data_IF_780418591931
#
_entry.id   IF_780418591931
#
_cell.length_a   1.000
_cell.length_b   1.000
_cell.length_c   1.000
_cell.angle_alpha   90.00
_cell.angle_beta   90.00
_cell.angle_gamma   90.00
#
_symmetry.space_group_name_H-M   'P 1'
#
loop_
_entity.id
_entity.type
_entity.pdbx_description
1 polymer ?
#
# COMPACT_ATOMS: atom_id res chain seq x y z
N UNK A 1 11.37 -1.91 14.58
CA UNK A 1 12.50 -1.91 15.60
C UNK A 1 13.19 -0.57 15.07
N UNK A 2 12.95 0.11 15.65
CA UNK A 2 14.02 1.61 15.46
C UNK A 2 15.70 1.66 16.26
N UNK A 3 16.91 1.07 15.50
CA UNK A 3 18.30 1.03 15.84
C UNK A 3 18.34 2.03 15.95
N UNK A 4 18.48 2.35 17.55
CA UNK A 4 19.89 3.66 17.98
C UNK A 4 20.95 3.63 17.35
N UNK A 5 20.74 4.08 16.36
CA UNK A 5 22.33 4.08 15.73
C UNK A 5 23.22 5.54 16.29
N UNK A 6 22.38 6.33 16.63
CA UNK A 6 23.36 7.39 17.51
C UNK A 6 23.11 7.86 19.16
N UNK A 7 22.64 7.43 19.46
CA UNK A 7 21.72 7.05 20.91
C UNK A 7 20.76 8.34 20.68
N UNK A 8 20.31 9.13 21.90
CA UNK A 8 19.43 9.92 22.13
C UNK A 8 20.04 11.59 21.39
N UNK A 9 20.70 11.49 20.56
CA UNK A 9 20.74 13.22 19.69
C UNK A 9 19.45 13.59 19.27
N UNK A 10 19.19 14.77 19.97
CA UNK A 10 17.99 15.03 19.00
C UNK A 10 17.95 15.61 17.69
N UNK A 11 19.64 16.02 17.38
CA UNK A 11 19.26 16.56 16.25
C UNK A 11 19.41 15.38 15.01
N UNK A 12 19.67 14.16 15.43
CA UNK A 12 19.57 12.68 14.57
C UNK A 12 18.27 12.48 14.31
N UNK A 13 17.50 13.22 15.49
CA UNK A 13 15.70 12.63 15.21
C UNK A 13 14.99 13.83 14.39
N UNK A 14 16.08 14.49 14.63
CA UNK A 14 14.78 15.64 13.52
C UNK A 14 15.11 15.93 12.41
N UNK A 15 16.70 15.14 12.28
CA UNK A 15 17.50 14.86 10.38
C UNK A 15 16.39 13.80 10.40
N UNK A 16 16.33 12.85 10.93
CA UNK A 16 15.49 11.53 10.08
C UNK A 16 13.76 12.42 10.31
N UNK A 17 13.50 12.77 10.62
CA UNK A 17 11.75 13.73 10.53
C UNK A 17 12.11 14.36 9.26
N UNK A 18 13.09 15.61 9.10
CA UNK A 18 12.93 16.13 7.76
C UNK A 18 13.04 15.75 6.74
N UNK A 19 14.27 14.23 6.89
CA UNK A 19 14.42 13.13 5.55
C UNK A 19 13.10 13.07 5.23
N UNK A 20 12.19 12.23 6.31
CA UNK A 20 10.99 11.50 5.96
C UNK A 20 9.71 12.82 5.40
N UNK A 21 9.88 13.97 5.79
CA UNK A 21 8.66 14.59 5.93
C UNK A 21 8.81 15.32 4.61
N UNK A 22 9.59 16.28 4.40
CA UNK A 22 10.80 16.96 3.79
C UNK A 22 11.73 16.63 2.27
N UNK A 23 12.07 15.28 2.38
CA UNK A 23 13.17 14.91 1.51
C UNK A 23 12.57 14.75 0.15
N UNK A 24 13.20 15.15 -1.32
CA UNK A 24 12.66 15.00 -2.56
C UNK A 24 12.87 13.33 -2.93
N UNK A 25 12.74 12.82 -1.77
CA UNK A 25 13.05 11.07 -2.63
C UNK A 25 11.73 10.41 -3.38
N UNK A 26 12.42 10.09 -4.51
CA UNK A 26 11.01 9.06 -5.25
C UNK A 26 11.04 7.68 -4.42
N UNK A 27 9.46 7.48 -4.19
CA UNK A 27 9.16 5.92 -3.29
C UNK A 27 9.66 5.01 -4.77
N UNK A 28 9.22 5.34 -5.79
CA UNK A 28 9.41 4.28 -7.02
C UNK A 28 11.21 3.62 -6.57
N UNK A 29 11.93 4.06 -6.20
CA UNK A 29 13.32 4.39 -6.40
C UNK A 29 13.37 3.21 -5.38
N UNK A 30 12.82 3.76 -4.41
CA UNK A 30 13.34 2.67 -3.48
C UNK A 30 12.61 1.61 -3.57
N UNK A 31 11.04 1.27 -3.80
CA UNK A 31 10.82 0.03 -4.42
C UNK A 31 11.33 -0.70 -5.58
N UNK A 32 12.30 -0.31 -6.24
CA UNK A 32 13.14 -1.11 -7.30
C UNK A 32 14.20 -1.56 -6.45
N UNK A 33 14.81 -0.69 -5.28
CA UNK A 33 15.69 -1.48 -4.73
C UNK A 33 15.47 -2.38 -3.75
N UNK A 34 13.95 -1.94 -3.53
CA UNK A 34 13.42 -3.42 -2.10
C UNK A 34 13.28 -4.50 -3.28
N UNK A 35 12.94 -4.74 -3.95
CA UNK A 35 12.64 -5.92 -4.86
C UNK A 35 13.54 -6.39 -5.45
N UNK A 36 15.12 -5.88 -5.73
CA UNK A 36 16.26 -6.47 -5.68
C UNK A 36 16.74 -7.29 -4.59
N UNK A 37 16.42 -6.18 -3.21
CA UNK A 37 16.97 -6.97 -1.82
C UNK A 37 16.34 -8.45 -1.61
N UNK A 38 14.80 -8.20 -1.81
CA UNK A 38 13.89 -9.55 -1.97
C UNK A 38 14.24 -10.40 -2.55
N UNK A 39 14.78 -10.66 -4.00
CA UNK A 39 14.96 -11.49 -4.63
C UNK A 39 16.26 -11.90 -4.31
N UNK A 40 17.23 -10.96 -3.93
CA UNK A 40 18.77 -11.91 -3.41
C UNK A 40 18.27 -12.71 -2.21
N UNK A 41 17.53 -12.46 -1.03
CA UNK A 41 17.31 -13.00 0.03
C UNK A 41 15.64 -13.74 0.48
N UNK A 42 14.91 -13.52 -0.54
CA UNK A 42 13.94 -14.69 -0.49
C UNK A 42 13.27 -14.94 -2.08
N UNK A 43 14.40 -15.41 -3.04
CA UNK A 43 13.75 -15.97 -4.20
C UNK A 43 13.77 -17.04 -4.32
N UNK A 44 12.13 -17.57 -4.90
CA UNK A 44 11.75 -18.84 -5.11
C UNK A 44 10.83 -19.04 -5.77
N UNK A 45 10.88 -19.63 -7.16
CA UNK A 45 10.08 -19.95 -8.37
C UNK A 45 8.70 -20.69 -7.73
N UNK A 46 8.46 -21.20 -6.25
CA UNK A 46 6.96 -21.23 -6.09
C UNK A 46 6.37 -20.26 -4.86
N UNK A 47 6.99 -19.10 -4.91
CA UNK A 47 6.47 -18.12 -4.13
C UNK A 47 5.25 -17.63 -4.52
N UNK A 48 4.59 -17.28 -3.38
CA UNK A 48 2.78 -16.52 -3.41
C UNK A 48 2.84 -15.01 -3.24
N UNK A 49 2.44 -14.38 -4.41
CA UNK A 49 1.60 -13.16 -3.80
C UNK A 49 0.60 -13.35 -2.88
N UNK A 50 0.81 -11.80 -2.19
CA UNK A 50 -0.42 -12.15 -1.09
C UNK A 50 -1.16 -10.36 -1.39
N UNK A 51 -2.13 -10.65 -1.55
CA UNK A 51 -3.09 -9.41 -1.88
C UNK A 51 -4.16 -9.35 -0.41
N UNK A 52 -3.98 -7.93 0.31
CA UNK A 52 -4.89 -8.30 1.43
C UNK A 52 -5.34 -6.57 2.05
N UNK A 53 -6.37 -6.18 2.37
CA UNK A 53 -6.65 -4.66 2.89
C UNK A 53 -6.49 -4.82 4.19
N UNK A 54 -6.07 -3.62 5.06
CA UNK A 54 -5.79 -3.13 5.94
C UNK A 54 -6.81 -2.02 6.72
N UNK A 55 -7.54 -1.82 7.35
CA UNK A 55 -8.09 -0.63 8.05
C UNK A 55 -7.25 0.22 9.60
N UNK A 56 -6.79 1.06 9.17
CA UNK A 56 -6.08 1.89 10.54
C UNK A 56 -7.18 2.65 11.04
N UNK A 57 -7.91 2.29 12.36
CA UNK A 57 -8.12 3.20 12.64
C UNK A 57 -7.81 4.54 13.45
N UNK A 58 -8.73 6.05 12.71
CA UNK A 58 -8.35 7.50 13.02
C UNK A 58 -9.45 7.98 14.26
N UNK A 59 -8.77 8.66 14.66
CA UNK A 59 -9.44 9.99 15.55
C UNK A 59 -9.42 11.46 14.08
N UNK A 60 -11.03 11.58 14.34
CA UNK A 60 -10.96 12.74 13.04
C UNK A 60 -11.32 12.53 11.66
N UNK A 61 -11.55 13.55 11.08
CA UNK A 61 -11.43 13.34 9.81
C UNK A 61 -10.59 14.22 8.37
N UNK A 62 -9.17 14.36 9.20
CA UNK A 62 -9.10 15.22 8.10
C UNK A 62 -7.31 14.52 7.51
N UNK A 63 -7.35 13.20 8.12
CA UNK A 63 -6.52 12.17 7.41
C UNK A 63 -7.17 11.63 6.17
N UNK A 64 -6.29 11.82 4.91
CA UNK A 64 -6.63 11.74 3.55
C UNK A 64 -6.98 10.16 3.88
N UNK A 65 -8.36 9.77 2.40
CA UNK A 65 -9.14 8.60 2.90
C UNK A 65 -9.77 8.27 3.70
N UNK A 66 -9.81 9.17 4.81
CA UNK A 66 -10.81 8.56 6.32
C UNK A 66 -12.09 8.70 5.67
N UNK A 67 -12.73 7.69 6.44
CA UNK A 67 -14.27 7.38 5.95
C UNK A 67 -15.25 6.33 6.94
N UNK A 68 -16.15 6.30 7.67
CA UNK A 68 -16.41 5.30 8.23
C UNK A 68 -17.00 4.23 7.28
N UNK A 69 -15.79 3.36 7.54
CA UNK A 69 -16.20 1.76 6.70
C UNK A 69 -15.71 0.84 7.15
N UNK A 70 -15.44 -0.46 6.89
CA UNK A 70 -15.29 -1.77 7.64
C UNK A 70 -13.82 -1.55 7.84
N UNK A 71 -13.68 -1.79 9.37
CA UNK A 71 -11.73 -1.84 9.86
C UNK A 71 -11.66 -3.20 10.61
N UNK A 72 -10.80 -4.00 9.36
CA UNK A 72 -10.54 -5.16 10.13
C UNK A 72 -10.70 -5.15 11.65
N UNK A 73 -9.11 -4.68 11.86
CA UNK A 73 -8.88 -4.46 12.90
C UNK A 73 -9.28 -4.21 13.97
N UNK A 74 -10.60 -3.98 13.89
CA UNK A 74 -11.78 -3.72 14.94
C UNK A 74 -12.76 -4.24 14.37
N UNK A 75 -13.16 -5.01 13.72
CA UNK A 75 -14.25 -5.99 13.32
C UNK A 75 -15.39 -5.28 13.03
N UNK A 76 -15.30 -3.83 13.13
CA UNK A 76 -16.55 -3.10 12.94
C UNK A 76 -16.27 -1.78 11.94
N UNK A 77 -17.62 -1.57 11.74
CA UNK A 77 -17.62 -0.17 10.95
C UNK A 77 -17.18 0.84 11.46
N UNK A 78 -15.71 1.32 11.64
CA UNK A 78 -14.79 1.91 12.57
C UNK A 78 -14.82 3.40 11.78
N UNK A 79 -14.43 4.44 11.67
CA UNK A 79 -13.71 5.84 11.33
C UNK A 79 -12.19 5.32 11.00
N UNK A 80 -12.11 5.11 9.97
CA UNK A 80 -10.26 4.23 9.53
C UNK A 80 -9.80 5.37 8.32
N UNK A 81 -8.64 4.63 7.90
CA UNK A 81 -7.99 4.66 6.58
C UNK A 81 -7.99 2.99 6.00
N UNK A 82 -8.07 2.88 4.74
CA UNK A 82 -7.84 1.61 4.02
C UNK A 82 -6.57 1.75 3.55
N UNK A 83 -5.91 0.65 3.64
CA UNK A 83 -4.47 0.15 2.93
C UNK A 83 -4.63 -0.79 2.02
N UNK A 84 -4.49 -0.81 0.95
CA UNK A 84 -4.24 -2.36 -0.05
C UNK A 84 -2.35 -2.95 0.18
N UNK A 85 -2.36 -4.14 0.31
CA UNK A 85 -1.20 -4.54 0.32
C UNK A 85 -0.79 -5.40 -0.36
N UNK A 86 0.54 -5.46 -1.15
CA UNK A 86 0.78 -6.49 -1.87
C UNK A 86 1.94 -7.15 -1.24
N UNK A 87 2.08 -8.37 -0.91
CA UNK A 87 3.28 -8.92 0.12
C UNK A 87 3.63 -10.22 -0.49
N UNK A 88 5.02 -10.73 -0.83
CA UNK A 88 5.39 -11.83 -0.84
C UNK A 88 6.18 -12.65 0.10
N UNK A 89 5.94 -14.05 -0.05
CA UNK A 89 6.22 -15.07 0.80
C UNK A 89 6.53 -16.52 -0.05
N UNK A 90 7.81 -17.03 0.92
CA UNK A 90 8.69 -17.82 0.41
C UNK A 90 9.00 -19.31 1.33
N UNK A 91 9.75 -19.99 0.98
CA UNK A 91 10.26 -21.16 1.95
C UNK A 91 11.39 -20.05 2.44
N UNK A 92 11.68 -18.72 2.10
CA UNK A 92 13.55 -18.58 2.75
C UNK A 92 12.52 -16.63 3.83
N UNK A 93 11.06 -16.78 3.84
CA UNK A 93 10.51 -15.81 4.35
C UNK A 93 9.43 -14.90 3.94
N UNK A 94 9.26 -13.97 4.11
CA UNK A 94 7.85 -12.62 3.80
C UNK A 94 8.63 -11.11 3.78
N UNK A 95 7.75 -10.87 3.11
CA UNK A 95 7.92 -9.60 2.97
C UNK A 95 6.85 -8.56 2.43
N UNK A 96 6.32 -7.16 2.77
CA UNK A 96 5.73 -6.38 2.05
C UNK A 96 6.19 -5.94 0.74
N UNK A 97 5.93 -5.87 -0.31
CA UNK A 97 6.06 -5.47 -1.89
C UNK A 97 5.71 -4.34 -2.35
N UNK A 98 4.85 -3.82 -1.84
CA UNK A 98 3.82 -2.66 -2.45
C UNK A 98 2.66 -2.20 -1.50
N UNK A 99 2.12 -0.92 -1.78
CA UNK A 99 1.29 -0.52 -0.98
C UNK A 99 0.46 0.23 -1.90
N UNK A 100 -0.87 0.51 -1.41
CA UNK A 100 -1.66 1.75 -2.09
C UNK A 100 -2.34 2.19 -1.13
N UNK A 101 -2.82 3.36 -0.99
CA UNK A 101 -3.86 4.19 0.04
C UNK A 101 -5.14 4.17 -0.57
N UNK A 102 -6.02 3.58 -0.30
CA UNK A 102 -7.56 3.63 -0.79
C UNK A 102 -8.29 4.62 -0.53
N UNK A 103 -8.62 5.70 -1.63
CA UNK A 103 -9.76 6.32 -1.78
C UNK A 103 -10.62 6.33 -1.55
N UNK A 104 -11.42 6.76 -1.06
CA UNK A 104 -12.98 6.63 -1.26
C UNK A 104 -13.42 6.72 -2.73
N UNK A 105 -14.70 6.80 -2.98
CA UNK A 105 -15.29 7.53 -4.15
C UNK A 105 -15.72 8.70 -3.74
N UNK A 106 -16.16 8.92 -2.15
CA UNK A 106 -16.64 10.30 -1.94
C UNK A 106 -15.11 11.42 -2.21
N UNK A 107 -14.46 11.05 -1.83
CA UNK A 107 -13.06 11.62 -1.56
C UNK A 107 -12.36 11.68 -3.20
N UNK A 108 -12.92 11.03 -4.05
CA UNK A 108 -12.45 11.76 -5.24
C UNK A 108 -13.26 12.54 -6.38
N UNK A 109 -14.65 11.81 -6.19
CA UNK A 109 -15.62 12.58 -7.07
C UNK A 109 -16.65 13.66 -6.64
N UNK A 110 -16.84 13.68 -5.30
CA UNK A 110 -18.14 14.41 -4.72
C UNK A 110 -17.23 15.80 -4.40
N UNK A 111 -18.38 16.98 -4.53
CA UNK A 111 -17.63 18.42 -4.85
C UNK A 111 -17.43 18.76 -3.28
N UNK A 112 -18.18 18.13 -2.50
CA UNK A 112 -17.94 18.80 -1.02
C UNK A 112 -16.82 18.21 -0.52
N UNK A 113 -16.19 17.35 -0.95
CA UNK A 113 -14.92 16.60 -0.81
C UNK A 113 -13.31 17.84 -1.26
N UNK A 114 -13.62 18.77 -2.90
CA UNK A 114 -12.83 19.45 -3.39
C UNK A 114 -12.12 20.10 -2.12
N UNK A 115 -12.32 20.70 -1.45
CA UNK A 115 -12.00 21.26 -0.27
C UNK A 115 -10.78 20.81 0.58
N UNK A 116 -10.92 19.63 0.84
CA UNK A 116 -10.10 18.68 1.68
C UNK A 116 -9.60 17.85 0.58
N UNK A 117 -9.66 17.51 -0.53
CA UNK A 117 -8.55 16.88 -1.72
C UNK A 117 -7.43 18.20 -1.67
N UNK A 118 -7.65 19.61 -2.06
CA UNK A 118 -7.02 20.91 -2.18
C UNK A 118 -6.03 20.81 -0.52
N UNK A 119 -6.80 20.69 0.20
CA UNK A 119 -6.07 20.77 1.85
C UNK A 119 -4.43 20.05 2.20
N UNK A 120 -5.35 18.49 1.60
CA UNK A 120 -4.32 17.27 1.26
C UNK A 120 -3.51 16.75 0.74
N UNK A 121 -3.27 17.90 -0.14
CA UNK A 121 -2.70 17.75 -1.35
C UNK A 121 -2.38 16.47 -2.41
N UNK A 122 -3.86 16.16 -2.56
CA UNK A 122 -4.28 14.95 -3.35
C UNK A 122 -4.28 15.36 -5.33
N UNK A 123 -3.28 15.34 -5.58
CA UNK A 123 -3.27 15.16 -7.22
C UNK A 123 -4.67 15.69 -7.94
N UNK A 124 -5.03 16.52 -8.60
CA UNK A 124 -6.48 16.49 -9.72
C UNK A 124 -6.64 15.52 -10.25
N UNK A 125 -5.39 14.75 -11.31
CA UNK A 125 -5.42 13.64 -12.00
C UNK A 125 -5.82 12.17 -11.46
N UNK A 126 -6.02 12.12 -9.88
CA UNK A 126 -6.32 11.06 -9.34
C UNK A 126 -7.81 10.67 -9.09
N UNK A 127 -8.14 9.37 -9.93
CA UNK A 127 -9.64 8.98 -10.61
C UNK A 127 -9.69 7.78 -9.42
N UNK A 128 -11.19 7.52 -9.19
CA UNK A 128 -11.10 6.74 -8.44
C UNK A 128 -10.88 5.14 -9.08
N UNK A 129 -10.22 4.25 -7.44
CA UNK A 129 -10.32 2.90 -8.11
C UNK A 129 -10.60 1.89 -6.86
N UNK A 130 -10.92 0.93 -7.06
CA UNK A 130 -11.55 0.03 -5.82
C UNK A 130 -10.84 -0.54 -5.24
N UNK A 131 -10.70 -1.62 -4.30
CA UNK A 131 -9.35 -1.97 -3.58
C UNK A 131 -9.13 -3.33 -4.76
N UNK A 132 -9.35 -4.00 -5.40
CA UNK A 132 -9.02 -5.05 -6.39
C UNK A 132 -8.17 -4.27 -7.74
N UNK A 133 -9.17 -3.44 -7.88
CA UNK A 133 -8.22 -2.56 -9.03
C UNK A 133 -6.87 -1.90 -8.71
N UNK A 134 -6.46 -1.19 -7.43
CA UNK A 134 -5.05 -0.94 -6.79
C UNK A 134 -4.16 -2.50 -6.45
N UNK A 135 -5.26 -3.51 -6.18
CA UNK A 135 -3.79 -4.82 -6.05
C UNK A 135 -3.45 -4.71 -7.27
N UNK A 136 -4.80 -5.15 -8.39
CA UNK A 136 -4.30 -5.49 -9.72
C UNK A 136 -2.71 -4.66 -10.69
N UNK A 137 -3.14 -3.14 -9.93
CA UNK A 137 -1.79 -2.33 -10.07
C UNK A 137 -0.60 -2.57 -9.72
N UNK A 138 -0.41 -2.84 -8.79
CA UNK A 138 0.76 -3.46 -7.96
C UNK A 138 1.01 -4.79 -7.99
N UNK A 139 0.55 -5.43 -8.52
CA UNK A 139 0.61 -6.92 -8.92
C UNK A 139 1.27 -6.94 -10.83
N UNK A 140 0.39 -6.11 -11.41
CA UNK A 140 1.10 -5.63 -12.96
C UNK A 140 2.22 -4.92 -12.66
N UNK A 141 2.78 -4.24 -11.81
CA UNK A 141 3.80 -3.05 -11.54
C UNK A 141 5.10 -4.06 -11.16
N UNK A 142 5.05 -5.27 -10.51
CA UNK A 142 6.00 -5.82 -9.71
C UNK A 142 6.24 -7.07 -10.86
N UNK A 143 4.89 -7.82 -11.96
CA UNK A 143 5.20 -8.49 -13.01
C UNK A 143 6.03 -7.52 -13.84
N UNK A 144 5.48 -6.44 -14.13
CA UNK A 144 6.66 -5.68 -15.02
C UNK A 144 7.99 -6.04 -14.96
N UNK A 145 8.32 -5.28 -13.74
CA UNK A 145 9.25 -5.27 -13.33
C UNK A 145 10.41 -6.32 -13.74
N UNK A 146 9.86 -7.68 -13.49
CA UNK A 146 10.38 -8.59 -13.97
C UNK A 146 11.57 -9.80 -12.96
N UNK A 147 11.59 -8.65 -11.62
CA UNK A 147 12.88 -9.10 -10.61
C UNK A 147 12.11 -10.16 -9.91
N UNK A 148 11.00 -10.42 -9.40
CA UNK A 148 10.51 -11.44 -8.74
C UNK A 148 10.03 -12.37 -9.32
N UNK A 149 10.30 -14.05 -9.07
CA UNK A 149 9.86 -15.09 -9.78
C UNK A 149 8.23 -14.82 -8.43
N UNK A 150 7.31 -15.49 -8.94
CA UNK A 150 6.06 -16.28 -8.15
C UNK A 150 5.28 -17.25 -8.94
N UNK A 151 4.48 -18.25 -8.05
CA UNK A 151 3.40 -19.29 -8.60
C UNK A 151 2.28 -18.99 -8.50
N UNK A 152 2.29 -18.60 -7.43
CA UNK A 152 0.67 -18.40 -6.84
C UNK A 152 0.48 -16.63 -6.56
N UNK A 153 -1.12 -16.97 -6.71
CA UNK A 153 -1.60 -15.23 -6.36
C UNK A 153 -2.39 -15.70 -4.99
N UNK A 154 -2.82 -15.52 -3.59
CA UNK A 154 -4.02 -15.72 -2.71
C UNK A 154 -4.41 -14.61 -2.22
N UNK A 155 -6.14 -14.29 -1.86
CA UNK A 155 -6.24 -12.94 -1.23
C UNK A 155 -7.56 -13.40 -0.99
N UNK A 156 -8.18 -12.46 0.02
CA UNK A 156 -9.44 -12.69 0.94
C UNK A 156 -10.62 -12.76 -0.38
N UNK A 157 -11.84 -13.18 0.55
CA UNK A 157 -13.11 -13.48 -0.28
C UNK A 157 -13.57 -11.96 -0.66
N UNK A 158 -13.05 -10.72 -0.24
CA UNK A 158 -13.44 -9.56 -1.22
C UNK A 158 -12.71 -9.00 -2.15
N UNK A 159 -11.62 -9.44 -2.42
CA UNK A 159 -10.94 -9.64 -3.89
C UNK A 159 -11.10 -11.29 -5.01
N UNK A 160 -11.59 -11.80 -4.04
CA UNK A 160 -11.51 -13.09 -4.81
C UNK A 160 -13.33 -13.10 -5.67
N UNK A 161 -14.05 -12.02 -5.20
CA UNK A 161 -15.15 -12.26 -5.57
C UNK A 161 -15.12 -10.91 -7.14
N UNK A 162 -14.21 -10.33 -7.41
CA UNK A 162 -14.03 -9.54 -8.34
C UNK A 162 -13.32 -10.23 -9.72
N UNK A 163 -14.64 -10.48 -10.60
CA UNK A 163 -13.87 -11.15 -11.84
C UNK A 163 -13.37 -10.45 -12.51
N UNK A 164 -13.32 -9.52 -12.86
CA UNK A 164 -12.05 -8.53 -13.36
C UNK A 164 -10.70 -8.70 -12.90
N UNK A 165 -10.69 -8.25 -11.34
CA UNK A 165 -9.10 -8.84 -10.62
C UNK A 165 -9.15 -10.45 -11.18
N UNK A 166 -9.76 -11.13 -11.12
CA UNK A 166 -9.36 -13.01 -11.19
C UNK A 166 -8.81 -13.35 -12.69
N UNK A 167 -9.47 -12.11 -13.71
CA UNK A 167 -9.41 -12.48 -15.35
C UNK A 167 -8.00 -12.04 -15.33
N UNK A 168 -8.07 -11.20 -14.78
CA UNK A 168 -6.62 -10.32 -15.37
C UNK A 168 -5.24 -10.97 -14.88
N UNK A 169 -5.81 -11.31 -13.65
CA UNK A 169 -4.44 -11.72 -12.76
C UNK A 169 -3.99 -12.96 -13.12
N UNK A 170 -5.35 -13.83 -13.69
CA UNK A 170 -4.72 -15.45 -14.38
C UNK A 170 -4.50 -15.66 -15.66
N UNK A 171 -3.88 -14.65 -16.22
CA UNK A 171 -3.48 -13.81 -17.87
C UNK A 171 -1.74 -14.47 -17.16
#
# INVERSE_FOLDING_TARGET
MMLNLNGDDPQAIRNMQHFLSQGSWQDSAILQRHWQEVRQDLDDENAVFIVDSSGFPKQGNESVGVKRQWCGQLGKKANCQVGVFLSYASQHGYTLLNRRLYLPQEWVEDKDFAERRTKCGIPQDITFKTQPALALEMVQEVQKAGTLPFRWLTCDEAFGRDTAFLDEVGQ
#
